data_IF_157735341086
#
_entry.id   IF_157735341086
#
_cell.length_a   1.000
_cell.length_b   1.000
_cell.length_c   1.000
_cell.angle_alpha   90.00
_cell.angle_beta   90.00
_cell.angle_gamma   90.00
#
_symmetry.space_group_name_H-M   'P 1'
#
loop_
_entity.id
_entity.type
_entity.pdbx_description
1 polymer ?
#
# COMPACT_ATOMS: atom_id res chain seq x y z
N UNK A 1 -9.57 -2.42 16.87
CA UNK A 1 -9.42 -2.32 15.52
C UNK A 1 -9.77 -1.34 15.07
N UNK A 2 -9.18 -0.55 13.85
CA UNK A 2 -9.55 0.55 13.07
C UNK A 2 -9.98 -0.52 12.17
N UNK A 3 -11.58 0.42 12.21
CA UNK A 3 -12.00 -0.17 10.40
C UNK A 3 -11.57 0.67 9.56
N UNK A 4 -10.95 -0.21 8.58
CA UNK A 4 -10.64 0.28 6.70
C UNK A 4 -11.34 1.27 6.15
N UNK A 5 -11.71 2.34 6.11
CA UNK A 5 -12.16 2.85 5.28
C UNK A 5 -11.79 2.62 3.61
N UNK A 6 -12.78 1.73 2.90
CA UNK A 6 -12.92 1.21 1.53
C UNK A 6 -13.13 2.23 0.71
N UNK A 7 -13.58 3.88 1.15
CA UNK A 7 -13.59 4.98 0.03
C UNK A 7 -12.46 5.58 -0.22
N UNK A 8 -11.41 5.15 1.11
CA UNK A 8 -10.15 6.09 0.71
C UNK A 8 -9.11 5.38 -0.35
N UNK A 9 -8.26 5.75 -0.59
CA UNK A 9 -7.39 4.81 -1.91
C UNK A 9 -6.43 4.28 -1.22
N UNK A 10 -5.73 3.36 -1.57
CA UNK A 10 -4.87 2.29 -1.56
C UNK A 10 -3.66 1.96 -2.30
N UNK A 11 -2.81 2.02 -2.11
CA UNK A 11 -1.03 2.57 -2.60
C UNK A 11 -0.47 1.13 -2.76
N UNK A 12 -0.56 0.20 -3.65
CA UNK A 12 -0.23 -1.06 -3.91
C UNK A 12 1.27 -1.38 -4.42
N UNK A 13 1.87 -1.61 -3.47
CA UNK A 13 3.63 -1.77 -3.97
C UNK A 13 3.86 -3.50 -3.88
N UNK A 14 4.25 -3.78 -4.92
CA UNK A 14 4.28 -5.26 -5.62
C UNK A 14 5.87 -5.64 -5.40
N UNK A 15 7.21 -4.67 -4.92
CA UNK A 15 8.41 -5.37 -4.86
C UNK A 15 9.22 -5.71 -5.80
N UNK A 16 8.58 -5.17 -7.48
CA UNK A 16 8.97 -6.20 -8.20
C UNK A 16 8.02 -7.59 -8.70
N UNK A 17 7.79 -8.09 -7.93
CA UNK A 17 6.53 -9.19 -8.06
C UNK A 17 5.11 -8.70 -9.23
N UNK A 18 5.43 -8.59 -9.99
CA UNK A 18 3.94 -8.46 -11.01
C UNK A 18 3.33 -9.58 -11.27
N UNK A 19 3.78 -11.07 -11.11
CA UNK A 19 3.29 -12.31 -11.13
C UNK A 19 1.78 -12.05 -10.06
N UNK A 20 2.43 -11.40 -8.58
CA UNK A 20 1.05 -11.40 -7.78
C UNK A 20 -0.10 -10.09 -7.60
N UNK A 21 0.21 -9.80 -8.85
CA UNK A 21 -0.35 -8.23 -8.92
C UNK A 21 -2.01 -8.48 -8.98
N UNK A 22 -2.25 -9.40 -9.74
CA UNK A 22 -4.01 -10.00 -9.62
C UNK A 22 -4.26 -10.21 -8.52
N UNK A 23 -3.66 -11.27 -7.77
CA UNK A 23 -3.89 -11.90 -6.26
C UNK A 23 -3.80 -10.82 -5.38
N UNK A 24 -3.41 -10.14 -5.51
CA UNK A 24 -2.93 -8.69 -4.16
C UNK A 24 -4.22 -7.84 -4.75
N UNK A 25 -4.62 -7.37 -6.06
CA UNK A 25 -6.08 -6.52 -6.22
C UNK A 25 -6.99 -7.31 -5.84
N UNK A 26 -7.02 -8.92 -6.16
CA UNK A 26 -8.12 -9.25 -5.37
C UNK A 26 -8.31 -9.51 -3.83
N UNK A 27 -7.51 -9.28 -3.23
CA UNK A 27 -7.22 -9.47 -1.91
C UNK A 27 -7.58 -8.11 -1.55
N UNK A 28 -7.13 -7.30 -2.03
CA UNK A 28 -7.49 -5.91 -1.61
C UNK A 28 -9.55 -5.43 -2.16
N UNK A 29 -9.37 -5.97 -2.96
CA UNK A 29 -10.94 -6.08 -3.08
C UNK A 29 -12.00 -6.76 -2.91
N UNK A 30 -11.40 -7.89 -2.17
CA UNK A 30 -12.16 -8.72 -1.17
C UNK A 30 -12.38 -8.20 -0.03
N UNK A 31 -11.58 -7.16 0.30
CA UNK A 31 -11.68 -6.26 1.54
C UNK A 31 -12.85 -5.17 1.37
N UNK A 32 -13.34 -4.99 0.47
CA UNK A 32 -14.15 -4.42 0.08
C UNK A 32 -13.53 -2.72 -0.82
N UNK A 33 -12.38 -2.68 -0.88
CA UNK A 33 -11.67 -1.64 -1.65
C UNK A 33 -12.50 -1.91 -3.26
N UNK A 34 -12.48 -0.50 -3.70
CA UNK A 34 -13.35 -0.76 -5.59
C UNK A 34 -11.80 -0.93 -6.60
N UNK A 35 -11.85 -1.54 -7.24
CA UNK A 35 -10.93 -1.45 -8.26
C UNK A 35 -10.31 -0.55 -8.45
N UNK A 36 -10.67 0.78 -8.50
CA UNK A 36 -10.34 1.96 -8.87
C UNK A 36 -9.94 3.13 -7.55
N UNK A 37 -10.49 2.21 -6.70
CA UNK A 37 -9.19 2.81 -5.76
C UNK A 37 -7.92 2.30 -5.03
N UNK A 38 -7.54 1.11 -5.62
CA UNK A 38 -6.52 0.64 -5.64
C UNK A 38 -5.80 1.29 -6.51
N UNK A 39 -4.74 1.96 -6.68
CA UNK A 39 -3.85 2.42 -6.98
C UNK A 39 -2.43 1.87 -6.99
N UNK A 40 -1.44 1.83 -8.05
CA UNK A 40 -0.06 1.47 -7.76
C UNK A 40 0.68 2.23 -7.77
N UNK A 41 1.49 2.09 -6.48
CA UNK A 41 1.98 3.02 -5.58
C UNK A 41 3.50 3.81 -7.17
N UNK A 42 3.60 4.70 -6.98
CA UNK A 42 5.05 5.44 -7.61
C UNK A 42 5.86 6.19 -6.84
N UNK A 43 7.13 6.18 -7.40
CA UNK A 43 7.80 6.95 -6.35
C UNK A 43 7.64 8.47 -6.12
N UNK A 44 7.55 8.92 -7.26
CA UNK A 44 6.99 10.33 -7.04
C UNK A 44 5.71 11.18 -6.83
N UNK A 45 4.91 10.14 -6.32
CA UNK A 45 3.53 10.11 -5.76
C UNK A 45 3.34 10.13 -4.50
N UNK A 46 3.06 10.19 -4.01
CA UNK A 46 2.36 9.92 -2.13
C UNK A 46 0.68 9.71 -2.00
N UNK A 47 0.38 8.69 -1.33
CA UNK A 47 -0.98 9.11 -0.67
C UNK A 47 -1.44 10.52 0.27
N UNK A 48 -2.41 10.33 0.68
CA UNK A 48 -2.58 11.71 1.74
C UNK A 48 -2.80 11.01 2.71
N UNK A 49 -2.77 12.02 4.44
CA UNK A 49 -3.05 11.13 5.29
C UNK A 49 -4.53 11.09 5.48
N UNK A 50 -4.76 9.74 6.09
CA UNK A 50 -5.75 8.96 6.01
C UNK A 50 -6.38 7.90 4.70
N UNK A 51 -4.88 7.87 3.98
CA UNK A 51 -5.12 6.90 2.65
C UNK A 51 -4.37 6.17 3.11
N UNK A 52 -4.31 4.79 2.34
CA UNK A 52 -3.44 3.66 2.92
C UNK A 52 -2.63 2.68 1.79
N UNK A 53 -1.45 2.13 2.55
CA UNK A 53 -0.41 1.68 1.61
C UNK A 53 -0.53 0.01 1.76
N UNK A 54 -0.64 -0.49 0.87
CA UNK A 54 -0.68 -2.19 0.85
C UNK A 54 0.62 -2.51 -0.19
N UNK A 55 1.47 -3.42 0.97
CA UNK A 55 2.77 -4.02 0.81
C UNK A 55 2.80 -5.57 0.45
N UNK A 56 3.10 -6.02 -0.33
CA UNK A 56 3.61 -7.23 -0.76
C UNK A 56 5.09 -7.54 0.62
N UNK A 57 4.95 -8.20 1.34
CA UNK A 57 5.29 -8.57 2.61
C UNK A 57 6.14 -9.76 2.84
N UNK A 58 7.31 -10.24 3.22
CA UNK A 58 8.48 -11.35 2.57
C UNK A 58 9.08 -11.19 1.08
N UNK A 59 10.12 -10.13 1.29
CA UNK A 59 10.99 -10.09 -0.11
C UNK A 59 11.75 -11.32 -0.07
N UNK A 60 12.22 -12.47 -0.40
CA UNK A 60 11.56 -12.30 -2.29
C UNK A 60 11.12 -12.83 -2.21
N UNK A 61 9.74 -13.47 -1.06
CA UNK A 61 8.85 -14.82 -1.58
C UNK A 61 7.66 -14.09 -0.72
N UNK A 62 7.20 -12.64 -1.34
CA UNK A 62 6.32 -12.08 0.00
C UNK A 62 5.08 -13.29 -0.38
N UNK A 63 4.30 -13.89 1.30
CA UNK A 63 2.84 -14.46 1.10
C UNK A 63 1.79 -13.60 1.99
N UNK A 64 2.09 -12.69 2.35
CA UNK A 64 0.77 -11.55 2.72
C UNK A 64 1.28 -10.09 2.18
N UNK A 65 0.06 -9.27 2.07
CA UNK A 65 -0.14 -8.10 1.89
C UNK A 65 0.23 -7.21 3.48
N UNK A 66 1.05 -6.15 3.84
CA UNK A 66 0.81 -5.58 5.28
C UNK A 66 0.24 -4.20 4.60
N UNK A 67 -1.22 -4.31 4.98
CA UNK A 67 -1.94 -2.87 5.00
C UNK A 67 -1.19 -1.67 6.21
N UNK A 68 -0.79 -0.46 5.83
CA UNK A 68 -0.53 0.59 6.63
C UNK A 68 -1.51 1.52 6.36
N UNK A 69 -2.04 2.72 7.46
CA UNK A 69 -2.17 3.61 7.40
C UNK A 69 -1.41 4.81 7.10
N UNK A 70 -1.94 5.86 6.24
CA UNK A 70 -1.11 6.72 6.10
C UNK A 70 -1.22 8.10 7.14
N UNK A 71 -0.18 8.52 8.57
CA UNK A 71 -0.54 8.92 9.39
C UNK A 71 -0.17 10.45 9.60
N UNK A 72 0.88 10.54 8.52
CA UNK A 72 1.50 11.82 8.06
C UNK A 72 2.10 11.73 6.87
N UNK A 73 2.62 12.53 6.20
CA UNK A 73 2.89 12.96 4.61
C UNK A 73 3.83 14.30 5.10
N UNK A 74 5.28 14.38 4.71
CA UNK A 74 6.39 15.22 4.59
C UNK A 74 6.71 15.45 3.40
N UNK A 75 6.52 17.05 2.94
CA UNK A 75 7.92 17.07 1.55
C UNK A 75 9.50 16.66 1.63
N UNK A 76 9.28 15.59 0.95
CA UNK A 76 11.17 15.14 1.12
C UNK A 76 11.99 15.58 -0.40
N UNK A 77 12.93 15.84 -0.61
CA UNK A 77 13.42 15.69 -1.61
C UNK A 77 13.49 14.05 -1.49
N UNK A 78 13.33 13.58 -3.35
CA UNK A 78 13.21 12.59 -3.78
C UNK A 78 15.07 11.71 -4.11
N UNK A 79 15.26 12.18 -3.23
CA UNK A 79 17.04 11.73 -3.05
C UNK A 79 17.47 10.30 -3.17
N UNK A 80 16.79 9.40 -2.75
CA UNK A 80 16.80 7.98 -3.20
C UNK A 80 15.47 6.90 -3.83
N UNK A 81 15.76 5.90 -3.94
CA UNK A 81 14.78 4.88 -4.23
C UNK A 81 13.12 4.65 -3.67
N UNK A 82 13.17 5.24 -2.65
CA UNK A 82 12.22 4.99 -1.77
C UNK A 82 11.66 6.70 -2.47
N UNK A 83 12.04 7.29 -3.04
CA UNK A 83 11.62 8.61 -3.67
C UNK A 83 10.50 9.19 -2.36
N UNK A 84 9.18 9.89 -2.88
CA UNK A 84 8.76 10.87 -2.17
C UNK A 84 7.59 10.16 -0.47
N UNK A 85 8.02 9.07 -0.77
CA UNK A 85 7.76 7.59 0.04
C UNK A 85 8.38 7.58 1.36
N UNK A 86 9.32 8.24 1.26
CA UNK A 86 10.36 8.25 2.85
C UNK A 86 10.12 9.69 3.77
N UNK A 87 8.96 10.10 3.26
CA UNK A 87 8.63 11.59 4.33
C UNK A 87 7.05 10.76 4.74
N UNK A 88 6.56 9.96 4.51
CA UNK A 88 5.14 9.41 4.51
C UNK A 88 5.66 8.41 5.58
N UNK A 89 4.83 9.09 7.06
CA UNK A 89 4.72 7.75 8.11
C UNK A 89 3.52 7.22 8.30
N UNK A 90 3.66 6.30 8.43
CA UNK A 90 2.69 4.89 8.43
C UNK A 90 2.34 4.24 9.98
N UNK A 91 1.03 3.60 10.04
CA UNK A 91 1.15 2.71 11.29
C UNK A 91 -0.18 1.79 10.80
N UNK A 92 0.79 0.47 10.92
CA UNK A 92 0.48 -0.87 10.47
C UNK A 92 -1.16 -1.06 11.34
N UNK A 93 -1.92 -1.33 10.15
CA UNK A 93 -3.54 -1.47 10.48
C UNK A 93 -3.91 -3.44 10.71
N UNK A 94 -3.60 -3.98 9.73
CA UNK A 94 -3.76 -5.44 9.13
C UNK A 94 -2.76 -5.96 8.07
N UNK A 95 -2.75 -7.48 7.82
CA UNK A 95 -2.34 -8.25 7.30
C UNK A 95 -3.04 -9.02 6.42
N UNK A 96 -3.06 -9.01 5.49
CA UNK A 96 -4.04 -9.94 4.43
C UNK A 96 -3.22 -11.22 3.52
N UNK A 97 -3.39 -12.35 4.15
CA UNK A 97 -2.47 -13.62 3.72
C UNK A 97 -2.82 -13.81 1.76
N UNK A 98 -1.69 -14.13 1.18
CA UNK A 98 -1.82 -13.91 -0.30
C UNK A 98 -2.21 -15.32 -0.52
N UNK A 99 -2.97 -16.39 -0.40
CA UNK A 99 -2.93 -17.72 0.25
C UNK A 99 -3.62 -17.90 -1.73
#
# INVERSE_FOLDING_TARGET
MTEIDSQKNIYLFLHGRMDLKEKAMNALTAKGFANNKVIMALPNEVGNVGDYMAMLWMPPNPDHIKIQQITKVEEVKPDDVTGLWKGVSKDDIESIPLE
#
